data_IF_379973371686
#
_entry.id   IF_379973371686
#
_cell.length_a   1.000
_cell.length_b   1.000
_cell.length_c   1.000
_cell.angle_alpha   90.00
_cell.angle_beta   90.00
_cell.angle_gamma   90.00
#
_symmetry.space_group_name_H-M   'P 1'
#
loop_
_entity.id
_entity.type
_entity.pdbx_description
1 polymer ?
#
# COMPACT_ATOMS: atom_id res chain seq x y z
N UNK A 1 -0.90 13.93 11.56
CA UNK A 1 -2.06 14.33 10.23
C UNK A 1 -1.18 13.45 8.82
N UNK A 2 -2.54 12.45 8.55
CA UNK A 2 -2.26 11.80 7.74
C UNK A 2 -1.92 12.27 6.46
N UNK A 3 -1.28 11.51 5.71
CA UNK A 3 -0.36 11.77 4.17
C UNK A 3 -2.19 12.14 3.38
N UNK A 4 -2.01 13.29 2.54
CA UNK A 4 -2.82 13.67 1.89
C UNK A 4 -3.12 12.92 0.21
N UNK A 5 -4.43 12.69 0.07
CA UNK A 5 -4.10 11.61 -0.84
C UNK A 5 -3.52 12.05 -2.18
N UNK A 6 -3.32 13.46 -2.41
CA UNK A 6 -3.19 13.50 -3.93
C UNK A 6 -1.39 13.48 -4.20
N UNK A 7 -0.50 13.77 -2.85
CA UNK A 7 -0.01 12.47 -3.08
C UNK A 7 0.38 11.73 -2.84
N UNK A 8 -0.36 10.61 -2.75
CA UNK A 8 -0.35 9.19 -2.73
C UNK A 8 -0.71 8.92 -4.41
N UNK A 9 -1.33 9.14 -4.90
CA UNK A 9 -1.37 9.45 -6.27
C UNK A 9 -0.45 10.25 -7.12
N UNK A 10 -0.19 11.08 -6.60
CA UNK A 10 1.30 11.78 -7.37
C UNK A 10 2.50 10.49 -7.36
N UNK A 11 2.48 9.91 -6.37
CA UNK A 11 4.19 9.08 -5.59
C UNK A 11 3.53 7.72 -6.86
N UNK A 12 2.06 7.05 -6.53
CA UNK A 12 1.54 5.93 -7.76
C UNK A 12 1.93 6.62 -9.29
N UNK A 13 1.40 7.50 -9.55
CA UNK A 13 2.08 8.16 -11.17
C UNK A 13 3.27 7.63 -11.32
N UNK A 14 4.31 8.61 -10.19
CA UNK A 14 5.98 8.28 -10.85
C UNK A 14 6.46 6.97 -10.35
N UNK A 15 5.75 5.89 -9.38
CA UNK A 15 6.28 5.00 -9.53
C UNK A 15 6.05 3.43 -10.47
N UNK A 16 4.36 3.82 -10.75
CA UNK A 16 3.88 3.09 -12.03
C UNK A 16 3.37 4.06 -12.96
N UNK A 17 4.51 4.91 -13.84
CA UNK A 17 3.81 5.60 -15.12
C UNK A 17 3.27 4.76 -16.34
N UNK A 18 3.58 3.43 -16.49
CA UNK A 18 3.17 2.69 -17.25
C UNK A 18 1.97 1.72 -16.87
N UNK A 19 0.94 2.11 -15.95
CA UNK A 19 -0.54 1.29 -14.94
C UNK A 19 -1.11 2.38 -14.46
N UNK A 20 -2.61 1.50 -15.00
CA UNK A 20 -3.80 2.42 -14.70
C UNK A 20 -3.68 1.95 -13.05
N UNK A 21 -4.28 2.79 -12.41
CA UNK A 21 -4.66 2.55 -10.98
C UNK A 21 -5.90 2.56 -11.49
N UNK A 22 -6.81 0.91 -11.38
CA UNK A 22 -8.22 1.02 -10.92
C UNK A 22 -8.71 1.25 -9.83
N UNK A 23 -8.17 0.46 -8.57
CA UNK A 23 -8.55 1.16 -7.38
C UNK A 23 -7.73 1.56 -6.44
N UNK A 24 -7.91 2.05 -5.18
CA UNK A 24 -7.23 2.64 -4.20
C UNK A 24 -8.47 2.88 -3.11
N UNK A 25 -7.20 1.63 -2.15
CA UNK A 25 -8.10 1.79 -0.54
C UNK A 25 -7.21 1.86 0.42
N UNK A 26 -7.27 2.95 1.21
CA UNK A 26 -6.39 3.15 2.26
C UNK A 26 -6.33 2.73 3.35
N UNK A 27 -5.69 1.80 3.93
CA UNK A 27 -5.85 1.13 5.00
C UNK A 27 -6.13 1.11 6.14
N UNK A 28 -4.79 2.13 6.53
CA UNK A 28 -4.63 2.26 7.77
C UNK A 28 -3.70 3.76 7.46
N UNK A 29 -3.90 4.83 8.36
CA UNK A 29 -3.18 6.39 8.13
C UNK A 29 -2.66 6.67 9.84
N UNK A 30 -1.67 7.39 9.88
CA UNK A 30 -1.12 7.49 11.35
C UNK A 30 -0.07 8.18 11.38
N UNK A 31 -0.23 9.77 12.33
CA UNK A 31 1.07 10.79 11.61
C UNK A 31 1.15 11.15 10.52
N UNK A 32 2.88 10.72 9.70
CA UNK A 32 3.08 11.27 8.32
C UNK A 32 3.16 9.13 7.72
N UNK A 33 2.48 7.98 8.27
CA UNK A 33 2.59 6.82 7.63
C UNK A 33 1.32 7.06 6.81
N UNK A 34 1.14 6.08 5.69
CA UNK A 34 0.27 5.71 5.42
C UNK A 34 0.67 4.17 4.37
N UNK A 35 -1.01 3.61 4.77
CA UNK A 35 -0.54 1.71 4.33
C UNK A 35 -2.08 1.92 3.46
N UNK A 36 -1.59 1.47 2.12
CA UNK A 36 -2.78 1.50 1.03
C UNK A 36 -2.47 0.35 -0.21
N UNK A 37 -4.04 -0.04 -0.08
CA UNK A 37 -3.99 -1.07 -0.91
C UNK A 37 -4.40 -0.53 -2.30
N UNK A 38 -3.94 -1.21 -3.57
CA UNK A 38 -3.46 -0.05 -4.74
C UNK A 38 -4.00 -1.75 -5.94
N UNK A 39 -5.22 -1.55 -6.83
CA UNK A 39 -5.12 -2.06 -7.88
C UNK A 39 -4.98 -1.59 -8.74
N UNK A 40 -3.52 -1.97 -9.91
CA UNK A 40 -3.19 -1.93 -11.35
C UNK A 40 -3.73 -2.65 -12.18
N UNK A 41 -2.93 -2.77 -13.32
CA UNK A 41 -3.60 -3.19 -14.82
C UNK A 41 -3.40 -4.79 -14.85
N UNK A 42 -2.37 -4.88 -14.01
CA UNK A 42 -1.18 -6.43 -14.05
C UNK A 42 -1.81 -7.57 -12.83
N UNK A 43 -1.57 -6.15 -11.56
CA UNK A 43 -1.06 -6.90 -9.82
C UNK A 43 -1.80 -5.62 -9.11
N UNK A 44 -2.04 -6.38 -8.30
CA UNK A 44 -2.44 -5.73 -7.01
C UNK A 44 -1.53 -5.18 -6.18
N UNK A 45 -0.83 -4.29 -5.60
CA UNK A 45 0.11 -3.36 -4.40
C UNK A 45 -0.29 -2.97 -3.41
N UNK A 46 0.57 -3.67 -2.49
CA UNK A 46 0.45 -3.14 -1.11
C UNK A 46 1.58 -2.46 -0.96
N UNK A 47 1.17 -1.29 0.13
CA UNK A 47 2.38 0.03 0.15
C UNK A 47 2.25 0.35 1.35
N UNK A 48 3.24 0.71 2.06
CA UNK A 48 3.38 1.46 3.11
C UNK A 48 4.44 2.24 2.53
N UNK A 49 3.70 3.70 2.89
CA UNK A 49 4.26 5.09 2.27
C UNK A 49 4.39 6.11 3.79
N UNK A 50 5.68 6.49 4.09
CA UNK A 50 5.95 7.76 4.85
C UNK A 50 5.81 9.06 4.25
N UNK A 51 5.54 10.01 4.94
CA UNK A 51 5.54 11.50 4.77
C UNK A 51 7.20 11.96 5.14
N UNK A 52 8.29 12.41 4.57
CA UNK A 52 9.41 13.43 5.22
C UNK A 52 9.19 14.51 4.71
N UNK A 53 8.62 15.64 5.19
CA UNK A 53 8.60 16.95 4.27
C UNK A 53 8.12 17.06 3.30
N UNK A 54 8.42 17.21 2.25
CA UNK A 54 7.85 17.56 0.91
C UNK A 54 7.97 16.23 0.19
N UNK A 55 8.45 15.14 0.68
CA UNK A 55 8.56 13.68 0.14
C UNK A 55 7.88 12.64 0.54
N UNK A 56 7.43 12.04 -0.28
CA UNK A 56 6.63 10.84 -0.34
C UNK A 56 7.59 9.36 -0.05
N UNK A 57 8.09 8.58 0.88
CA UNK A 57 9.01 8.03 0.53
C UNK A 57 8.46 6.00 1.01
N UNK A 58 8.37 5.26 0.16
CA UNK A 58 8.64 3.66 0.25
C UNK A 58 9.56 3.01 1.13
N UNK A 59 8.59 2.72 2.70
CA UNK A 59 9.18 1.83 3.27
C UNK A 59 9.02 0.40 3.22
N UNK A 60 8.20 0.12 2.32
CA UNK A 60 8.08 -1.13 2.18
C UNK A 60 6.81 -1.03 0.78
N UNK A 61 6.97 -2.46 0.36
CA UNK A 61 5.45 -3.23 -0.64
C UNK A 61 5.55 -4.57 -0.63
N UNK A 62 4.62 -4.75 -1.23
CA UNK A 62 4.22 -6.75 -1.80
C UNK A 62 3.42 -6.22 -2.75
N UNK A 63 3.78 -7.01 -3.89
CA UNK A 63 3.19 -6.99 -5.17
C UNK A 63 2.79 -8.40 -4.87
N UNK A 64 1.75 -8.72 -5.48
CA UNK A 64 0.60 -9.93 -5.94
C UNK A 64 -0.11 -9.78 -7.27
N UNK A 65 0.48 -10.76 -8.48
CA UNK A 65 0.13 -10.59 -9.79
C UNK A 65 -1.46 -11.28 -9.84
N UNK A 66 -2.19 -10.54 -10.83
CA UNK A 66 -3.67 -10.10 -10.25
C UNK A 66 -4.11 -12.00 -11.19
N UNK A 67 -3.89 -12.71 -11.33
CA UNK A 67 -3.85 -14.24 -11.34
C UNK A 67 -3.91 -14.55 -10.63
N UNK A 68 -2.71 -14.32 -9.78
CA UNK A 68 -2.74 -15.13 -8.40
C UNK A 68 -3.62 -14.58 -7.16
N UNK A 69 -4.09 -13.15 -7.44
CA UNK A 69 -4.89 -12.47 -6.55
C UNK A 69 -6.61 -12.71 -6.44
N UNK A 70 -7.27 -13.01 -5.69
CA UNK A 70 -8.36 -13.03 -5.78
C UNK A 70 -9.41 -11.92 -4.97
N UNK A 71 -10.35 -11.02 -5.26
CA UNK A 71 -11.00 -10.77 -3.92
C UNK A 71 -11.04 -11.27 -2.61
N UNK A 72 -10.95 -10.71 -1.35
CA UNK A 72 -11.15 -11.55 -0.10
C UNK A 72 -9.89 -12.62 0.26
N UNK A 73 -8.93 -12.27 -0.92
CA UNK A 73 -7.68 -13.37 -0.41
C UNK A 73 -6.50 -12.67 0.29
N UNK A 74 -6.87 -11.30 0.25
CA UNK A 74 -5.85 -10.65 0.80
C UNK A 74 -6.21 -10.16 2.33
N UNK A 75 -5.85 -10.43 3.66
CA UNK A 75 -6.36 -9.66 4.90
C UNK A 75 -5.55 -8.44 5.10
N UNK A 76 -5.92 -7.30 6.04
CA UNK A 76 -5.30 -6.19 6.38
C UNK A 76 -5.87 -6.65 7.79
N UNK A 77 -4.91 -6.97 8.65
CA UNK A 77 -4.82 -6.53 10.25
C UNK A 77 -4.02 -5.94 11.16
N UNK A 78 -4.74 -4.64 12.01
CA UNK A 78 -3.76 -4.03 12.88
C UNK A 78 -3.59 -4.15 13.43
N UNK A 79 -1.84 -4.13 13.65
CA UNK A 79 -0.98 -4.40 14.48
C UNK A 79 0.11 -3.19 15.20
N UNK A 80 0.11 -4.28 16.44
CA UNK A 80 1.07 -3.24 17.52
C UNK A 80 2.03 -2.21 17.05
N UNK A 81 2.64 -2.84 16.24
CA UNK A 81 4.33 -2.95 16.09
C UNK A 81 4.32 -2.45 14.51
N UNK A 82 3.04 -2.80 13.78
CA UNK A 82 3.33 -2.34 12.17
C UNK A 82 2.23 -2.21 11.25
N UNK A 83 1.05 -0.81 12.58
CA UNK A 83 0.30 -0.18 11.64
C UNK A 83 -0.79 -1.11 11.42
N UNK A 84 -0.58 -1.96 10.12
CA UNK A 84 -1.34 -3.15 9.65
C UNK A 84 -0.38 -4.34 9.62
N UNK A 85 -0.49 -5.47 9.56
CA UNK A 85 -0.07 -6.86 8.91
C UNK A 85 -0.97 -7.24 7.84
N UNK A 86 0.03 -7.67 6.89
CA UNK A 86 -0.77 -7.94 5.23
C UNK A 86 -0.34 -9.34 5.36
N UNK A 87 -1.40 -9.86 4.67
CA UNK A 87 -1.63 -11.35 4.66
C UNK A 87 -2.01 -11.85 3.43
N UNK A 88 -1.02 -12.46 2.56
CA UNK A 88 -1.69 -13.42 1.26
C UNK A 88 -1.76 -14.21 0.95
N UNK A 89 -2.38 -15.77 1.54
CA UNK A 89 -1.85 -17.04 1.36
C UNK A 89 -1.13 -17.75 2.32
N UNK A 90 0.22 -18.08 2.03
CA UNK A 90 1.24 -18.11 2.94
C UNK A 90 2.25 -16.70 3.03
N UNK A 91 1.84 -16.30 2.19
CA UNK A 91 2.92 -14.50 2.48
C UNK A 91 2.64 -13.77 3.60
N UNK A 92 3.18 -13.01 4.56
CA UNK A 92 2.82 -12.31 4.97
C UNK A 92 3.52 -11.35 5.12
N UNK A 93 3.41 -9.63 5.26
CA UNK A 93 4.77 -8.94 5.15
C UNK A 93 4.20 -7.88 6.30
N UNK A 94 4.94 -7.61 7.59
CA UNK A 94 4.56 -6.94 8.13
C UNK A 94 5.90 -5.45 8.46
N UNK A 95 5.06 -4.53 8.38
CA UNK A 95 6.06 -3.44 8.28
C UNK A 95 6.24 -2.73 9.58
N UNK A 96 7.74 -2.74 10.30
CA UNK A 96 7.52 -2.07 11.40
C UNK A 96 7.86 -0.63 11.62
N UNK A 97 7.44 0.11 11.89
CA UNK A 97 7.38 1.71 12.51
C UNK A 97 8.85 1.81 12.95
#
# INVERSE_FOLDING_TARGET
>A
MAMEPRRIERWLREAYPTQQVHDRVEWHAEGTMTQCFVRLDDRVVLLHLEGEGERTVLKGRLEIPLDLWKPGSTQATPSPRAGIRFRHRTNEITFSN
#
